data_IF_928924426166
#
_entry.id   IF_928924426166
#
_cell.length_a   1.000
_cell.length_b   1.000
_cell.length_c   1.000
_cell.angle_alpha   90.00
_cell.angle_beta   90.00
_cell.angle_gamma   90.00
#
_symmetry.space_group_name_H-M   'P 1'
#
loop_
_entity.id
_entity.type
_entity.pdbx_description
1 polymer ?
#
# COMPACT_ATOMS: atom_id res chain seq x y z
N UNK A 1 -16.63 18.63 1.72
CA UNK A 1 -15.60 17.62 2.53
C UNK A 1 -16.50 16.15 3.38
N UNK A 2 -15.91 15.27 3.81
CA UNK A 2 -16.71 14.19 4.55
C UNK A 2 -15.81 14.50 5.98
N UNK A 3 -16.66 14.43 7.03
CA UNK A 3 -16.28 14.33 8.12
C UNK A 3 -15.91 12.53 8.76
N UNK A 4 -14.95 12.46 9.44
CA UNK A 4 -14.51 10.91 10.24
C UNK A 4 -14.31 10.94 11.53
N UNK A 5 -14.76 10.15 12.54
CA UNK A 5 -14.30 10.14 13.82
C UNK A 5 -13.31 9.54 13.57
N UNK A 6 -12.47 9.93 14.21
CA UNK A 6 -10.81 9.21 14.17
C UNK A 6 -10.79 8.86 15.94
N UNK A 7 -10.26 7.34 16.07
CA UNK A 7 -10.31 7.01 17.57
C UNK A 7 -8.50 6.41 17.54
N UNK A 8 -7.93 7.44 18.52
CA UNK A 8 -6.91 7.56 18.82
C UNK A 8 -6.33 6.24 20.00
N UNK A 9 -5.68 5.51 20.22
CA UNK A 9 -5.31 4.86 21.14
C UNK A 9 -3.97 4.98 20.47
N UNK A 10 -3.36 5.26 22.26
CA UNK A 10 -1.97 5.31 22.55
C UNK A 10 -1.42 3.96 23.36
N UNK A 11 -0.16 3.36 23.15
CA UNK A 11 0.52 1.63 23.43
C UNK A 11 1.28 2.46 24.29
N UNK A 12 1.32 2.66 25.64
CA UNK A 12 2.79 2.91 26.73
C UNK A 12 3.65 1.70 26.33
N UNK A 13 3.24 0.24 26.34
CA UNK A 13 4.25 -0.89 26.15
C UNK A 13 5.25 -0.29 25.31
N UNK A 14 4.95 -0.10 24.12
CA UNK A 14 5.39 0.38 22.92
C UNK A 14 5.57 1.42 22.15
N UNK A 15 5.28 2.61 22.69
CA UNK A 15 5.12 3.94 22.81
C UNK A 15 4.46 3.87 21.42
N UNK A 16 3.49 3.18 20.77
CA UNK A 16 2.78 3.42 19.50
C UNK A 16 1.64 3.77 19.69
N UNK A 17 1.62 5.01 18.83
CA UNK A 17 -0.15 5.43 18.67
C UNK A 17 -0.34 5.19 17.65
N UNK A 18 -2.31 4.33 17.49
CA UNK A 18 -2.73 3.85 16.24
C UNK A 18 -4.05 4.57 15.99
N UNK A 19 -4.20 5.12 14.95
CA UNK A 19 -5.18 5.34 14.59
C UNK A 19 -6.80 4.49 14.12
N UNK A 20 -7.45 4.84 15.11
CA UNK A 20 -8.81 3.50 14.59
C UNK A 20 -10.07 4.04 14.30
N UNK A 21 -11.17 3.22 13.96
CA UNK A 21 -12.37 4.03 13.51
C UNK A 21 -12.33 4.66 12.18
N UNK A 22 -13.32 5.28 11.47
CA UNK A 22 -13.28 6.39 10.67
C UNK A 22 -11.48 6.34 9.35
N UNK A 23 -10.71 6.09 9.97
CA UNK A 23 -9.38 6.37 9.20
C UNK A 23 -9.34 5.51 7.74
N UNK A 24 -9.87 4.00 7.79
CA UNK A 24 -9.81 3.38 6.09
C UNK A 24 -11.01 4.13 5.54
N UNK A 25 -11.87 4.70 6.06
CA UNK A 25 -12.87 5.10 5.38
C UNK A 25 -12.71 6.66 4.94
N UNK A 26 -11.97 7.42 5.76
CA UNK A 26 -10.92 8.72 5.50
C UNK A 26 -9.76 8.32 4.01
N UNK A 27 -9.27 7.83 4.55
CA UNK A 27 -8.24 6.92 3.88
C UNK A 27 -8.59 6.69 2.15
N UNK A 28 -9.58 5.69 2.15
CA UNK A 28 -10.14 5.49 0.94
C UNK A 28 -11.21 6.65 0.21
N UNK A 29 -11.69 8.05 0.74
CA UNK A 29 -12.20 8.75 0.03
C UNK A 29 -11.33 9.93 -0.49
N UNK A 30 -10.01 9.92 0.38
CA UNK A 30 -8.61 10.69 -0.18
C UNK A 30 -7.77 10.25 -0.91
N UNK A 31 -8.12 8.81 -1.07
CA UNK A 31 -7.12 7.87 -2.05
C UNK A 31 -6.04 8.08 -1.78
N UNK A 32 -5.55 7.30 -0.55
CA UNK A 32 -4.41 7.48 0.10
C UNK A 32 -4.15 6.03 -0.04
N UNK A 33 -3.22 5.86 -0.61
CA UNK A 33 -2.95 4.30 -0.48
C UNK A 33 -1.79 3.82 0.36
N UNK A 34 -1.61 2.47 1.00
CA UNK A 34 -0.01 1.88 1.42
C UNK A 34 0.85 2.49 0.90
N UNK A 35 2.41 3.01 1.76
CA UNK A 35 3.10 3.82 1.12
C UNK A 35 3.17 4.97 0.25
N UNK A 36 1.81 5.77 0.13
CA UNK A 36 1.68 7.15 -0.12
C UNK A 36 1.99 8.07 0.36
N UNK A 37 2.93 9.09 0.23
CA UNK A 37 3.27 9.97 1.31
C UNK A 37 1.83 11.35 1.76
N UNK A 38 1.60 11.45 2.70
CA UNK A 38 0.56 11.96 2.69
C UNK A 38 0.82 13.16 4.20
N UNK A 39 0.37 14.45 4.10
CA UNK A 39 0.53 15.41 5.11
C UNK A 39 -0.86 15.82 5.54
N UNK A 40 -0.84 15.52 7.38
CA UNK A 40 -2.13 16.15 7.64
C UNK A 40 -1.43 17.76 8.49
N UNK A 41 -2.92 18.39 8.25
CA UNK A 41 -2.53 19.57 9.83
C UNK A 41 -3.26 19.00 11.29
N UNK A 42 -2.97 18.71 12.61
CA UNK A 42 -3.44 18.70 13.50
C UNK A 42 -4.26 19.83 14.34
N UNK A 43 -5.05 20.42 14.43
CA UNK A 43 -6.10 21.46 14.97
C UNK A 43 -6.39 20.61 16.47
N UNK A 44 -5.93 21.39 17.56
CA UNK A 44 -6.40 20.80 18.79
C UNK A 44 -6.71 22.49 19.54
N UNK A 45 -7.68 23.04 19.08
CA UNK A 45 -8.19 24.54 19.68
C UNK A 45 -9.62 23.67 20.02
N UNK A 46 -10.32 23.14 19.41
CA UNK A 46 -11.93 22.38 20.04
C UNK A 46 -11.26 20.95 20.89
N UNK A 47 -12.62 20.92 21.55
CA UNK A 47 -12.44 19.90 22.46
C UNK A 47 -12.41 18.55 21.97
N UNK A 48 -12.39 18.65 20.31
CA UNK A 48 -12.51 17.21 19.89
C UNK A 48 -11.47 18.18 18.88
N UNK A 49 -9.98 17.04 18.98
CA UNK A 49 -9.13 17.54 17.94
C UNK A 49 -9.32 16.80 16.36
N UNK A 50 -9.03 17.86 15.45
CA UNK A 50 -9.31 17.75 13.93
C UNK A 50 -8.15 17.56 13.03
N UNK A 51 -8.25 16.49 12.51
CA UNK A 51 -7.17 15.78 11.43
C UNK A 51 -7.84 16.31 9.79
N UNK A 52 -6.99 17.44 9.50
CA UNK A 52 -6.93 17.59 8.42
C UNK A 52 -6.26 17.49 7.34
N UNK A 53 -6.31 16.86 6.01
CA UNK A 53 -5.25 16.28 5.19
C UNK A 53 -4.95 17.74 4.59
N UNK A 54 -3.66 17.73 4.20
CA UNK A 54 -3.22 18.89 3.56
C UNK A 54 -2.86 18.46 1.95
N UNK A 55 -3.48 19.80 0.95
CA UNK A 55 -3.23 19.04 -0.52
C UNK A 55 -2.19 18.62 -0.95
N UNK A 56 -1.72 17.74 -1.36
CA UNK A 56 -0.36 17.82 -1.89
C UNK A 56 -0.41 18.62 -2.81
N UNK A 57 0.36 19.80 -2.74
CA UNK A 57 1.31 21.00 -3.94
C UNK A 57 0.96 20.19 -5.14
N UNK A 58 0.73 19.55 -6.03
CA UNK A 58 0.90 19.09 -7.51
C UNK A 58 1.74 20.27 -7.77
N UNK A 59 2.96 20.44 -7.78
CA UNK A 59 3.92 21.06 -9.13
C UNK A 59 3.65 20.41 -10.44
N UNK A 60 2.88 21.07 -10.90
CA UNK A 60 2.51 20.87 -12.46
C UNK A 60 3.30 21.51 -13.04
N UNK A 61 4.77 21.36 -13.25
CA UNK A 61 5.57 21.44 -14.11
C UNK A 61 6.04 19.78 -14.93
N UNK A 62 5.51 19.83 -15.92
CA UNK A 62 6.04 18.87 -17.47
C UNK A 62 6.35 17.48 -16.87
N UNK A 63 6.21 16.80 -17.32
CA UNK A 63 5.36 15.95 -18.68
C UNK A 63 4.71 14.39 -17.70
N UNK A 64 3.38 13.95 -18.52
CA UNK A 64 3.09 13.00 -18.58
C UNK A 64 4.10 11.77 -19.61
N UNK A 65 4.62 11.33 -18.35
CA UNK A 65 5.29 10.14 -19.25
C UNK A 65 3.53 9.26 -19.45
N UNK A 66 3.72 8.52 -20.98
CA UNK A 66 2.54 7.90 -21.64
C UNK A 66 1.84 6.66 -20.44
N UNK A 67 0.66 6.59 -20.39
CA UNK A 67 -0.06 5.69 -20.18
C UNK A 67 -0.37 4.26 -21.51
N UNK A 68 0.70 3.38 -22.08
CA UNK A 68 0.43 2.75 -23.15
C UNK A 68 -0.41 1.31 -22.43
N UNK A 69 -2.30 1.96 -22.50
CA UNK A 69 -2.98 0.76 -22.55
C UNK A 69 -2.63 -0.09 -23.28
N UNK A 70 -2.74 -1.44 -23.10
CA UNK A 70 -2.18 -2.74 -23.38
C UNK A 70 -3.40 -2.67 -24.96
N UNK A 71 -2.85 -4.50 -25.60
CA UNK A 71 -3.88 -5.67 -26.23
C UNK A 71 -3.08 -6.53 -26.05
N UNK A 72 -3.46 -7.98 -25.96
CA UNK A 72 -3.28 -9.40 -26.62
C UNK A 72 -2.70 -9.57 -28.08
N UNK A 73 -2.00 -10.68 -28.31
CA UNK A 73 -2.32 -11.82 -29.08
C UNK A 73 -0.99 -12.30 -30.26
N UNK A 74 -0.95 -13.35 -29.99
CA UNK A 74 -0.34 -14.86 -31.05
C UNK A 74 0.52 -14.40 -31.90
N UNK A 75 1.83 -15.13 -32.30
CA UNK A 75 2.24 -15.94 -32.55
C UNK A 75 3.72 -15.99 -32.70
N UNK A 76 4.00 -17.85 -32.20
CA UNK A 76 5.06 -18.63 -32.70
C UNK A 76 6.30 -18.33 -32.78
N UNK A 77 7.29 -19.05 -32.74
CA UNK A 77 8.29 -19.86 -33.08
C UNK A 77 8.88 -20.62 -32.07
N UNK A 78 8.42 -21.94 -32.86
CA UNK A 78 9.49 -23.09 -31.72
C UNK A 78 11.21 -23.58 -32.05
N UNK A 79 12.05 -23.74 -31.47
CA UNK A 79 12.00 -25.34 -31.53
C UNK A 79 13.57 -24.96 -30.87
N UNK A 80 14.43 -25.97 -30.36
CA UNK A 80 14.22 -26.78 -29.72
C UNK A 80 16.16 -27.16 -28.55
N UNK A 81 15.73 -28.08 -28.01
CA UNK A 81 16.81 -28.73 -27.01
C UNK A 81 17.97 -28.49 -26.33
N UNK A 82 18.86 -29.05 -25.35
CA UNK A 82 18.40 -30.18 -24.94
C UNK A 82 18.49 -30.23 -23.36
N UNK A 83 17.70 -31.69 -22.69
CA UNK A 83 17.55 -32.30 -21.39
C UNK A 83 19.03 -32.81 -20.82
N UNK A 84 19.48 -32.57 -19.96
CA UNK A 84 19.74 -33.34 -18.81
C UNK A 84 19.20 -33.29 -17.74
N UNK A 85 18.94 -34.37 -17.13
CA UNK A 85 18.24 -34.87 -15.84
C UNK A 85 19.45 -35.40 -14.62
N UNK A 86 19.40 -34.73 -13.69
CA UNK A 86 19.11 -35.81 -12.65
C UNK A 86 19.04 -35.51 -11.31
N UNK A 87 18.32 -36.42 -10.11
CA UNK A 87 17.88 -36.53 -9.27
C UNK A 87 19.22 -36.74 -8.25
N UNK A 88 18.81 -36.25 -6.57
CA UNK A 88 18.26 -37.51 -6.19
C UNK A 88 17.52 -36.56 -4.70
N UNK A 89 16.05 -37.18 -4.17
CA UNK A 89 15.72 -37.19 -3.20
C UNK A 89 16.54 -37.86 -1.72
N UNK A 90 16.60 -37.72 -0.77
CA UNK A 90 17.05 -38.42 0.27
C UNK A 90 16.26 -38.11 1.39
N UNK A 91 15.28 -38.47 1.71
CA UNK A 91 14.44 -38.80 3.15
C UNK A 91 15.69 -39.29 4.42
N UNK A 92 15.40 -39.00 5.30
CA UNK A 92 15.54 -39.76 6.83
C UNK A 92 14.31 -39.27 7.50
N UNK A 93 13.57 -40.73 7.64
CA UNK A 93 12.78 -40.65 8.67
C UNK A 93 13.47 -41.79 10.07
N UNK A 94 12.51 -41.41 11.39
CA UNK A 94 12.58 -41.83 12.39
C UNK A 94 14.25 -42.27 12.94
N UNK A 95 14.17 -42.20 14.61
CA UNK A 95 13.09 -42.82 15.50
C UNK A 95 13.00 -42.56 16.66
N UNK A 96 12.14 -42.76 17.59
CA UNK A 96 12.54 -42.41 19.20
C UNK A 96 13.09 -41.31 20.15
#
# INVERSE_FOLDING_TARGET
GGTWDLVMRHHKSNNHTVIRQGWRSFCRANRIKARDPFRFKLDRTGEKPVLSLCSAETNRDTKPGDCSKGNDVTSLSTDDSSGEESSETEESEEET
#
